data_IF_404004482949
#
_entry.id   IF_404004482949
#
_cell.length_a   1.000
_cell.length_b   1.000
_cell.length_c   1.000
_cell.angle_alpha   90.00
_cell.angle_beta   90.00
_cell.angle_gamma   90.00
#
_symmetry.space_group_name_H-M   'P 1'
#
loop_
_entity.id
_entity.type
_entity.pdbx_description
1 polymer ?
#
# COMPACT_ATOMS: atom_id res chain seq x y z
N UNK A 1 40.20 -21.98 45.67
CA UNK A 1 38.95 -20.86 45.73
C UNK A 1 39.31 -20.13 44.71
N UNK A 2 37.93 -20.31 43.39
CA UNK A 2 37.88 -19.77 42.38
C UNK A 2 37.10 -17.98 42.95
N UNK A 3 37.79 -17.11 43.19
CA UNK A 3 37.36 -15.72 44.22
C UNK A 3 35.81 -15.53 43.39
N UNK A 4 35.15 -14.20 43.99
CA UNK A 4 34.09 -13.88 43.77
C UNK A 4 34.22 -13.26 42.50
N UNK A 5 35.43 -12.78 42.23
CA UNK A 5 35.67 -11.98 40.67
C UNK A 5 35.55 -12.96 40.04
N UNK A 6 36.14 -14.38 39.75
CA UNK A 6 35.96 -15.51 39.02
C UNK A 6 34.46 -16.20 38.36
N UNK A 7 33.82 -16.16 39.83
CA UNK A 7 32.43 -16.42 39.64
C UNK A 7 31.15 -15.17 38.86
N UNK A 8 31.57 -14.32 39.13
CA UNK A 8 30.99 -12.62 38.43
C UNK A 8 31.51 -12.80 36.96
N UNK A 9 32.84 -12.96 36.83
CA UNK A 9 33.37 -13.82 35.18
C UNK A 9 32.35 -14.51 34.49
N UNK A 10 32.34 -15.81 35.26
CA UNK A 10 31.88 -16.32 34.89
C UNK A 10 30.32 -16.38 34.37
N UNK A 11 29.76 -15.99 35.68
CA UNK A 11 28.03 -15.33 35.14
C UNK A 11 28.03 -14.31 34.21
N UNK A 12 29.03 -13.27 33.87
CA UNK A 12 29.03 -12.34 33.14
C UNK A 12 28.91 -12.90 31.36
N UNK A 13 30.32 -13.73 31.30
CA UNK A 13 29.97 -14.14 29.77
C UNK A 13 29.05 -15.99 29.75
N UNK A 14 28.30 -15.88 30.91
CA UNK A 14 27.37 -17.20 30.49
C UNK A 14 26.57 -17.17 29.85
N UNK A 15 26.21 -17.45 28.47
CA UNK A 15 24.90 -17.60 27.59
C UNK A 15 23.76 -17.48 28.21
N UNK A 16 22.73 -16.77 27.64
CA UNK A 16 21.26 -16.66 28.01
C UNK A 16 20.75 -18.19 27.24
N UNK A 17 20.18 -18.96 28.10
CA UNK A 17 19.53 -20.43 27.49
C UNK A 17 18.59 -19.92 27.85
N UNK A 18 17.33 -20.71 26.65
CA UNK A 18 16.22 -20.59 26.16
C UNK A 18 15.90 -22.03 26.12
N UNK A 19 14.57 -22.16 26.16
CA UNK A 19 13.86 -23.57 25.61
C UNK A 19 13.25 -23.48 24.13
N UNK A 20 13.82 -22.66 23.96
CA UNK A 20 12.88 -22.26 22.20
C UNK A 20 14.07 -23.54 21.19
N UNK A 21 13.96 -24.33 20.46
CA UNK A 21 14.28 -25.07 19.66
C UNK A 21 15.60 -24.58 18.48
N UNK A 22 15.03 -23.49 18.11
CA UNK A 22 16.08 -22.76 17.13
C UNK A 22 16.65 -22.20 17.45
N UNK A 23 17.66 -22.00 18.88
CA UNK A 23 18.36 -20.90 19.24
C UNK A 23 18.37 -19.49 19.34
N UNK A 24 16.78 -19.10 19.04
CA UNK A 24 16.69 -17.67 19.07
C UNK A 24 15.40 -17.57 20.01
N UNK A 25 14.36 -16.21 20.54
CA UNK A 25 13.62 -16.30 20.75
C UNK A 25 13.31 -14.41 20.14
N UNK A 26 11.84 -14.26 19.84
CA UNK A 26 10.92 -12.97 19.41
C UNK A 26 10.48 -12.37 21.14
N UNK A 27 10.63 -11.16 21.06
CA UNK A 27 10.38 -10.24 22.07
C UNK A 27 9.57 -9.16 21.61
N UNK A 28 8.30 -9.29 22.13
CA UNK A 28 7.61 -7.57 21.44
C UNK A 28 7.65 -6.72 22.42
N UNK A 29 8.44 -5.52 22.35
CA UNK A 29 8.12 -4.50 23.43
C UNK A 29 7.37 -3.10 22.79
N UNK A 30 5.91 -3.45 23.61
CA UNK A 30 5.25 -2.34 22.86
C UNK A 30 5.99 -0.77 23.07
N UNK A 31 5.32 0.05 22.52
CA UNK A 31 5.72 1.70 22.97
C UNK A 31 5.18 2.32 24.32
N UNK A 32 6.25 2.42 24.95
CA UNK A 32 5.70 3.37 26.61
C UNK A 32 5.91 1.92 27.72
N UNK A 33 6.57 1.00 27.04
CA UNK A 33 6.82 0.05 28.25
C UNK A 33 7.84 0.54 29.25
N UNK A 34 7.61 0.59 30.46
CA UNK A 34 8.69 0.60 31.42
C UNK A 34 9.82 -0.26 30.97
N UNK A 35 11.07 -0.32 32.09
CA UNK A 35 11.90 -1.24 32.50
C UNK A 35 11.64 -2.45 33.09
N UNK A 36 10.91 -2.56 33.87
CA UNK A 36 9.92 -3.38 34.54
C UNK A 36 9.29 -4.38 34.10
N UNK A 37 8.72 -3.98 33.24
CA UNK A 37 7.65 -4.62 32.26
C UNK A 37 8.29 -5.07 31.30
N UNK A 38 9.46 -4.99 30.71
CA UNK A 38 10.20 -5.18 29.61
C UNK A 38 11.07 -6.50 30.55
N UNK A 39 11.54 -6.57 31.44
CA UNK A 39 12.18 -7.40 32.21
C UNK A 39 11.39 -8.57 32.48
N UNK A 40 10.34 -8.15 33.12
CA UNK A 40 9.01 -9.11 32.92
C UNK A 40 8.82 -10.24 31.96
N UNK A 41 8.72 -9.82 30.58
CA UNK A 41 8.37 -9.92 29.24
C UNK A 41 9.70 -11.49 28.87
N UNK A 42 11.01 -10.61 29.19
CA UNK A 42 11.85 -11.23 28.94
C UNK A 42 12.04 -12.87 29.86
N UNK A 43 12.05 -12.29 30.95
CA UNK A 43 11.84 -13.13 31.99
C UNK A 43 10.60 -14.24 31.95
N UNK A 44 9.40 -14.54 31.41
CA UNK A 44 9.06 -15.04 31.06
C UNK A 44 9.23 -16.27 29.86
N UNK A 45 10.01 -15.31 29.23
CA UNK A 45 10.82 -16.11 28.01
C UNK A 45 11.63 -16.95 28.31
N UNK A 46 12.21 -17.30 29.79
CA UNK A 46 13.56 -18.05 29.92
C UNK A 46 14.53 -17.28 29.80
N UNK A 47 14.59 -15.79 29.25
CA UNK A 47 16.19 -15.32 29.07
C UNK A 47 16.85 -14.62 30.10
N UNK A 48 16.87 -14.66 31.22
CA UNK A 48 16.94 -14.20 32.39
C UNK A 48 17.56 -14.91 33.48
N UNK A 49 18.87 -15.61 33.27
CA UNK A 49 19.39 -16.84 34.20
C UNK A 49 19.36 -16.12 35.01
N UNK A 50 20.30 -15.08 35.27
CA UNK A 50 20.79 -14.14 36.05
C UNK A 50 20.11 -12.66 36.22
N UNK A 51 19.26 -12.77 37.24
CA UNK A 51 18.00 -11.68 36.96
C UNK A 51 19.15 -10.16 37.75
N UNK A 52 19.68 -10.70 39.04
CA UNK A 52 20.53 -9.42 39.59
C UNK A 52 21.86 -9.02 39.03
N UNK A 53 21.88 -9.75 38.24
CA UNK A 53 23.31 -9.18 37.37
C UNK A 53 22.62 -8.40 36.39
N UNK A 54 21.04 -8.81 35.56
CA UNK A 54 20.63 -8.25 34.65
C UNK A 54 20.46 -6.76 35.41
N UNK A 55 19.98 -6.28 36.35
CA UNK A 55 19.04 -5.25 37.15
C UNK A 55 20.41 -4.50 37.53
N UNK A 56 21.96 -5.24 37.89
CA UNK A 56 23.45 -4.58 38.33
C UNK A 56 23.41 -3.50 36.95
N UNK A 57 23.70 -4.84 35.78
CA UNK A 57 24.16 -4.45 34.43
C UNK A 57 23.20 -3.01 33.98
N UNK A 58 21.91 -3.41 33.94
CA UNK A 58 20.99 -2.05 33.93
C UNK A 58 21.07 -0.75 34.10
N UNK A 59 21.53 -0.73 35.39
CA UNK A 59 21.84 0.10 36.19
C UNK A 59 23.12 0.97 35.87
N UNK A 60 24.09 0.01 35.73
CA UNK A 60 25.38 0.94 35.15
C UNK A 60 25.48 1.49 34.03
N UNK A 61 24.72 0.80 32.78
CA UNK A 61 24.27 1.02 31.32
C UNK A 61 23.65 1.86 31.67
N UNK A 62 22.77 2.77 33.00
CA UNK A 62 21.72 3.66 32.64
C UNK A 62 20.71 3.08 31.67
N UNK A 63 20.32 1.49 31.24
CA UNK A 63 19.15 1.19 30.66
C UNK A 63 18.02 1.69 30.26
N UNK A 64 17.13 2.00 31.83
CA UNK A 64 15.69 2.01 31.98
C UNK A 64 15.24 3.34 31.44
N UNK A 65 15.56 4.02 30.42
CA UNK A 65 15.00 5.23 29.90
C UNK A 65 15.57 5.00 27.61
N UNK A 66 16.51 3.67 27.96
CA UNK A 66 17.32 3.42 26.45
C UNK A 66 16.61 2.61 25.51
N UNK A 67 15.69 1.98 26.09
CA UNK A 67 15.32 0.25 25.49
C UNK A 67 14.46 1.08 24.77
N UNK A 68 14.52 0.47 23.49
CA UNK A 68 13.40 0.88 22.29
C UNK A 68 12.40 0.36 22.34
N UNK A 69 11.22 0.78 21.84
CA UNK A 69 10.10 -0.21 21.27
C UNK A 69 10.19 -1.05 20.21
N UNK A 70 9.65 -2.12 20.06
CA UNK A 70 9.71 -2.67 18.69
C UNK A 70 9.99 -4.35 18.85
N UNK A 71 10.09 -4.94 17.82
CA UNK A 71 10.33 -6.34 18.22
C UNK A 71 11.30 -7.15 17.77
N UNK A 72 11.94 -7.73 18.76
CA UNK A 72 13.23 -8.08 18.99
C UNK A 72 13.82 -9.52 19.00
N UNK A 73 14.42 -9.82 18.07
CA UNK A 73 15.07 -11.45 18.07
C UNK A 73 16.35 -11.76 18.79
N UNK A 74 16.38 -11.92 19.60
CA UNK A 74 17.10 -12.13 20.96
C UNK A 74 17.72 -13.61 20.51
N UNK A 75 19.11 -13.71 21.10
CA UNK A 75 19.62 -14.93 20.40
C UNK A 75 20.29 -15.79 21.76
N UNK A 76 20.43 -16.76 21.96
CA UNK A 76 20.31 -17.19 23.07
C UNK A 76 22.00 -17.48 23.50
N UNK A 77 22.93 -17.51 22.95
CA UNK A 77 24.21 -17.19 22.86
C UNK A 77 24.68 -16.35 23.61
N UNK A 78 23.89 -15.30 23.97
CA UNK A 78 24.03 -14.14 24.18
C UNK A 78 24.40 -14.59 25.64
N UNK A 79 25.26 -13.00 26.07
CA UNK A 79 25.09 -12.94 27.20
C UNK A 79 23.64 -12.03 28.00
N UNK A 80 24.09 -11.38 29.36
CA UNK A 80 23.28 -10.49 29.55
C UNK A 80 23.57 -9.30 29.34
N UNK A 81 25.00 -8.94 29.15
CA UNK A 81 25.41 -7.32 28.26
C UNK A 81 25.12 -6.84 26.86
N UNK A 82 24.98 -8.21 25.79
CA UNK A 82 24.88 -7.75 24.98
C UNK A 82 23.40 -7.98 24.67
N UNK A 83 23.00 -8.58 25.70
CA UNK A 83 20.88 -8.57 25.82
C UNK A 83 20.86 -7.18 25.88
N UNK A 84 21.12 -6.64 26.56
CA UNK A 84 21.00 -5.28 27.46
C UNK A 84 21.37 -4.10 25.94
N UNK A 85 22.72 -4.45 25.38
CA UNK A 85 23.07 -3.35 24.67
C UNK A 85 22.22 -3.60 23.25
N UNK A 86 21.64 -4.82 22.88
CA UNK A 86 20.87 -4.73 21.85
C UNK A 86 19.61 -4.80 22.51
N UNK A 87 19.16 -4.40 23.15
CA UNK A 87 17.81 -3.18 23.51
C UNK A 87 17.96 -2.14 23.46
N UNK A 88 19.00 -1.54 23.48
CA UNK A 88 19.24 0.02 23.51
C UNK A 88 19.71 0.37 21.87
N UNK A 89 20.39 -0.96 21.24
CA UNK A 89 21.39 0.21 20.15
C UNK A 89 20.50 -1.20 19.19
N UNK A 90 19.87 -2.28 19.61
CA UNK A 90 19.62 -3.56 18.37
C UNK A 90 18.78 -2.87 17.17
N UNK A 91 19.05 -3.36 16.23
CA UNK A 91 17.54 -3.07 14.97
C UNK A 91 16.35 -3.75 15.47
N UNK A 92 15.03 -3.21 15.50
CA UNK A 92 13.76 -3.78 15.43
C UNK A 92 13.70 -4.78 14.21
N UNK A 93 13.04 -6.19 14.64
CA UNK A 93 12.35 -6.96 12.84
C UNK A 93 11.32 -6.12 12.14
N UNK A 94 11.60 -5.64 11.05
CA UNK A 94 11.04 -4.93 10.02
C UNK A 94 9.74 -6.50 9.19
N UNK A 95 8.58 -6.27 8.87
CA UNK A 95 7.77 -6.79 8.56
C UNK A 95 7.74 -6.28 6.87
N UNK A 96 8.04 -6.95 5.65
CA UNK A 96 8.02 -6.18 4.53
C UNK A 96 6.17 -6.63 4.42
N UNK A 97 6.13 -5.82 3.64
CA UNK A 97 4.27 -5.51 3.47
C UNK A 97 4.40 -4.95 1.89
N UNK A 98 4.00 -5.89 0.76
CA UNK A 98 4.02 -5.08 -0.21
C UNK A 98 2.68 -4.54 -0.46
N UNK A 99 1.86 -3.69 -1.07
CA UNK A 99 0.61 -2.77 -1.59
C UNK A 99 0.78 -2.60 -2.66
N UNK A 100 0.16 -3.14 -3.47
CA UNK A 100 -0.48 -3.47 -4.89
C UNK A 100 -0.88 -2.00 -5.26
N UNK A 101 -0.37 -1.88 -6.18
CA UNK A 101 -1.24 -0.70 -7.57
C UNK A 101 -2.97 -1.05 -7.81
N UNK A 102 -3.46 0.16 -7.76
CA UNK A 102 -4.89 0.07 -7.92
C UNK A 102 -5.96 -0.40 -6.49
N UNK A 103 -5.02 -0.72 -5.23
CA UNK A 103 -5.69 -1.41 -4.24
C UNK A 103 -6.20 0.24 -3.70
N UNK A 104 -7.93 0.01 -3.18
CA UNK A 104 -8.11 1.04 -2.36
C UNK A 104 -8.13 1.26 -0.85
N UNK A 105 -8.78 2.15 -0.09
CA UNK A 105 -8.15 2.70 0.85
C UNK A 105 -8.45 1.34 1.97
N UNK A 106 -9.89 0.71 1.47
CA UNK A 106 -10.20 -0.81 2.39
C UNK A 106 -9.73 -2.11 2.20
N UNK A 107 -9.15 -1.96 0.64
CA UNK A 107 -8.34 -3.14 0.39
C UNK A 107 -7.22 -2.92 1.36
N UNK A 108 -6.28 -1.88 1.24
CA UNK A 108 -5.61 -1.58 1.80
C UNK A 108 -5.10 -2.04 3.59
N UNK A 109 -6.20 -1.67 4.37
CA UNK A 109 -6.87 -1.71 5.57
C UNK A 109 -6.79 -2.87 5.84
N UNK A 110 -7.46 -3.91 4.85
CA UNK A 110 -7.82 -5.17 4.84
C UNK A 110 -6.29 -5.91 4.65
N UNK A 111 -5.45 -5.67 4.10
CA UNK A 111 -4.02 -6.02 3.60
C UNK A 111 -3.16 -6.18 4.93
N UNK A 112 -3.24 -4.59 6.07
CA UNK A 112 -2.62 -4.71 6.67
C UNK A 112 -3.10 -5.56 7.78
N UNK A 113 -4.27 -5.20 8.03
CA UNK A 113 -4.94 -6.63 9.13
C UNK A 113 -4.49 -8.38 8.80
N UNK A 114 -4.59 -8.78 7.61
CA UNK A 114 -4.02 -9.74 7.51
C UNK A 114 -2.39 -10.11 7.55
N UNK A 115 -1.76 -8.78 7.29
CA UNK A 115 -0.17 -9.31 7.68
C UNK A 115 0.13 -8.83 9.46
N UNK A 116 -1.43 -8.48 9.82
CA UNK A 116 -1.01 -8.19 11.47
C UNK A 116 0.11 -7.22 11.95
N UNK A 117 0.22 -6.27 10.83
CA UNK A 117 0.51 -5.10 10.82
C UNK A 117 -0.15 -3.63 11.47
N UNK A 118 -1.84 -3.87 11.53
CA UNK A 118 -2.23 -3.06 11.89
C UNK A 118 -4.05 -2.99 12.23
N UNK A 119 -4.51 -2.75 12.82
CA UNK A 119 -5.88 -2.86 13.18
C UNK A 119 -6.91 -2.34 11.39
N UNK A 120 -7.53 -3.22 11.18
CA UNK A 120 -8.39 -2.59 10.24
C UNK A 120 -9.28 -1.74 10.34
N UNK A 121 -9.99 -1.53 11.97
CA UNK A 121 -11.12 -0.57 11.89
C UNK A 121 -10.44 0.52 12.21
N UNK A 122 -8.95 0.48 13.07
CA UNK A 122 -8.43 2.04 13.10
C UNK A 122 -8.02 2.42 11.78
N UNK A 123 -7.41 2.16 11.21
CA UNK A 123 -7.35 2.18 9.83
C UNK A 123 -8.48 3.22 8.88
N UNK A 124 -9.63 2.42 9.05
CA UNK A 124 -10.59 3.02 8.10
C UNK A 124 -11.07 4.36 8.92
N UNK A 125 -11.15 4.75 10.05
CA UNK A 125 -11.23 5.27 10.94
C UNK A 125 -10.59 6.66 10.87
N UNK A 126 -9.46 6.38 10.44
CA UNK A 126 -8.36 7.54 10.05
C UNK A 126 -8.94 8.09 8.30
N UNK A 127 -9.52 7.30 7.54
CA UNK A 127 -9.65 7.78 6.30
C UNK A 127 -9.60 9.22 6.07
N UNK A 128 -10.45 10.10 6.96
CA UNK A 128 -10.52 11.28 6.98
C UNK A 128 -9.79 12.46 7.95
N UNK A 129 -8.95 11.80 8.37
CA UNK A 129 -7.99 12.02 10.10
C UNK A 129 -7.59 13.80 9.44
N UNK A 130 -7.62 14.54 9.78
CA UNK A 130 -7.63 16.06 9.67
C UNK A 130 -6.35 16.57 9.58
N UNK A 131 -5.45 15.76 10.29
CA UNK A 131 -3.70 15.69 10.43
C UNK A 131 -3.22 14.58 9.26
N UNK A 132 -3.73 13.94 9.23
CA UNK A 132 -3.07 13.45 8.06
C UNK A 132 -3.62 13.75 6.26
N UNK A 133 -5.00 14.71 6.49
CA UNK A 133 -5.04 15.08 5.30
C UNK A 133 -4.28 16.13 5.08
N UNK A 134 -4.15 16.98 5.90
CA UNK A 134 -2.71 17.70 6.08
C UNK A 134 -1.42 17.63 5.56
N UNK A 135 -1.29 16.55 5.73
CA UNK A 135 0.11 15.66 5.30
C UNK A 135 0.35 15.35 3.58
N UNK A 136 -1.31 15.67 3.11
CA UNK A 136 -1.67 15.21 1.74
C UNK A 136 -0.76 16.65 0.51
N UNK A 137 -0.61 17.96 1.62
CA UNK A 137 -0.25 19.15 1.38
C UNK A 137 -1.13 19.94 0.16
N UNK A 138 -2.62 19.30 -0.38
CA UNK A 138 -3.59 19.95 -0.41
C UNK A 138 -4.81 20.37 0.18
N UNK A 139 -5.28 21.68 -0.11
CA UNK A 139 -5.86 22.08 0.70
C UNK A 139 -7.52 21.24 0.81
N UNK A 140 -8.50 21.60 1.53
CA UNK A 140 -9.82 21.23 1.96
C UNK A 140 -10.09 19.62 1.40
N UNK A 141 -8.97 18.65 1.34
CA UNK A 141 -8.81 17.06 1.15
C UNK A 141 -10.01 16.61 2.12
N UNK A 142 -10.81 15.49 2.30
CA UNK A 142 -11.56 15.18 2.32
C UNK A 142 -11.61 13.69 3.09
N UNK A 143 -10.73 13.42 1.77
CA UNK A 143 -10.11 11.59 1.96
C UNK A 143 -8.54 11.10 1.85
N UNK A 144 -8.40 10.14 2.26
CA UNK A 144 -7.22 9.82 2.11
C UNK A 144 -7.15 9.32 0.77
N UNK A 145 -8.42 8.62 0.22
CA UNK A 145 -8.17 7.44 -1.04
C UNK A 145 -7.64 8.53 -2.26
N UNK A 146 -6.39 7.10 -2.68
CA UNK A 146 -5.15 7.85 -3.78
C UNK A 146 -4.29 8.27 -2.94
N UNK A 147 -4.25 8.58 -1.91
CA UNK A 147 -3.16 9.44 -1.48
C UNK A 147 -2.13 7.89 -0.51
N UNK A 148 -2.47 7.04 -0.62
CA UNK A 148 -2.00 5.76 -0.09
C UNK A 148 -0.79 4.88 -1.19
N UNK A 149 0.12 5.44 -1.75
CA UNK A 149 1.05 5.25 -2.54
C UNK A 149 1.79 3.78 -2.44
N UNK A 150 1.39 3.00 -3.90
CA UNK A 150 1.60 1.90 -3.51
C UNK A 150 2.70 1.51 -3.82
N UNK A 151 4.02 0.87 -2.95
CA UNK A 151 5.32 0.40 -2.85
C UNK A 151 5.29 -0.70 -1.63
N UNK A 152 6.70 -1.51 -1.51
CA UNK A 152 7.16 -2.52 -1.05
C UNK A 152 7.37 -1.64 0.57
N UNK A 153 6.84 -1.37 1.82
CA UNK A 153 7.13 -0.83 2.78
C UNK A 153 7.32 -2.07 3.89
N UNK A 154 8.09 -1.60 4.64
CA UNK A 154 8.66 -1.95 6.03
C UNK A 154 8.32 -1.35 7.20
N UNK A 155 7.53 -2.26 7.96
CA UNK A 155 6.75 -1.65 9.34
C UNK A 155 7.23 -2.74 10.50
N UNK A 156 7.23 -1.77 11.47
CA UNK A 156 7.70 -2.77 12.82
C UNK A 156 5.77 -3.08 13.25
N UNK A 157 5.31 -4.01 14.46
CA UNK A 157 4.08 -4.57 14.47
C UNK A 157 3.93 -3.16 16.09
N UNK A 158 5.25 -2.30 15.86
CA UNK A 158 4.70 -1.23 16.99
C UNK A 158 4.32 0.54 16.14
N UNK A 159 4.85 -0.35 15.32
CA UNK A 159 4.38 1.30 14.39
C UNK A 159 2.81 1.97 14.41
N UNK A 160 2.49 2.92 14.51
CA UNK A 160 0.62 3.05 14.98
C UNK A 160 0.49 3.06 13.74
N UNK A 161 -0.96 3.07 13.41
CA UNK A 161 -1.27 3.22 12.12
C UNK A 161 -1.47 4.15 11.03
N UNK A 162 -1.55 5.54 12.59
CA UNK A 162 -1.21 7.05 11.79
C UNK A 162 0.29 7.31 11.05
N UNK A 163 1.54 6.51 11.56
CA UNK A 163 2.58 5.96 11.26
C UNK A 163 2.62 5.03 9.94
N UNK A 164 1.88 4.07 10.36
CA UNK A 164 1.49 3.45 8.66
C UNK A 164 1.29 4.37 7.09
N UNK A 165 -0.16 4.95 7.88
CA UNK A 165 -1.14 5.97 6.75
C UNK A 165 0.17 7.22 6.03
N UNK A 166 1.24 7.86 7.46
CA UNK A 166 1.77 8.90 6.99
C UNK A 166 2.86 8.63 6.31
N UNK A 167 3.55 7.32 6.39
CA UNK A 167 4.55 7.29 5.45
C UNK A 167 4.06 6.72 4.07
N UNK A 168 3.18 6.16 3.93
CA UNK A 168 2.15 5.87 2.68
C UNK A 168 2.46 7.16 2.02
N UNK A 169 1.69 7.98 2.54
CA UNK A 169 1.33 9.54 1.98
C UNK A 169 2.52 10.59 2.01
N UNK A 170 3.64 9.82 2.67
CA UNK A 170 4.83 10.64 2.43
C UNK A 170 5.52 10.20 1.44
N UNK A 171 5.39 8.59 0.78
CA UNK A 171 6.02 8.42 -0.59
C UNK A 171 5.22 8.68 -1.36
N UNK A 172 4.04 9.01 -1.39
CA UNK A 172 2.94 9.62 -2.52
C UNK A 172 3.52 11.27 -3.20
N UNK A 173 3.39 11.94 -1.66
CA UNK A 173 4.91 13.18 -2.39
C UNK A 173 5.36 12.86 -2.61
N UNK A 174 6.54 12.48 -2.45
CA UNK A 174 7.73 11.94 -2.96
C UNK A 174 7.94 11.88 -4.18
N UNK A 175 7.03 10.93 -4.62
CA UNK A 175 6.83 10.66 -6.30
C UNK A 175 5.64 11.59 -6.90
N UNK A 176 5.00 12.41 -6.33
CA UNK A 176 4.23 13.60 -7.22
C UNK A 176 5.14 14.96 -6.93
N UNK A 177 6.78 14.93 -7.10
CA UNK A 177 7.40 15.90 -7.05
C UNK A 177 7.05 17.14 -7.59
N UNK A 178 7.86 18.21 -7.86
CA UNK A 178 7.98 19.53 -8.36
C UNK A 178 7.73 19.63 -9.94
N UNK A 179 8.67 18.33 -10.58
CA UNK A 179 7.91 18.68 -12.44
C UNK A 179 6.68 17.83 -12.63
N UNK A 180 6.16 16.75 -11.40
CA UNK A 180 4.56 16.44 -11.82
C UNK A 180 3.66 17.61 -11.85
N UNK A 181 3.75 18.50 -10.79
CA UNK A 181 3.08 19.73 -10.43
C UNK A 181 3.19 20.55 -11.33
N UNK A 182 4.66 20.89 -11.85
CA UNK A 182 4.79 21.89 -13.25
C UNK A 182 3.88 21.32 -14.65
N UNK A 183 4.01 20.15 -14.69
CA UNK A 183 3.53 19.22 -15.76
C UNK A 183 1.75 19.14 -15.88
N UNK A 184 1.03 18.88 -14.75
CA UNK A 184 -0.01 18.96 -14.16
C UNK A 184 -0.82 20.69 -14.24
N UNK A 185 -0.01 21.33 -13.82
CA UNK A 185 -0.10 23.25 -14.35
C UNK A 185 -0.22 23.49 -15.69
N UNK A 186 1.02 22.62 -16.80
CA UNK A 186 1.04 23.04 -18.41
C UNK A 186 -0.41 22.37 -18.88
N UNK A 187 -0.97 20.87 -18.32
CA UNK A 187 -1.94 20.20 -19.31
C UNK A 187 -3.41 20.81 -18.62
N UNK A 188 -2.92 21.62 -17.73
CA UNK A 188 -4.38 22.71 -16.83
C UNK A 188 -5.10 21.75 -15.69
N UNK A 189 -4.66 21.24 -15.44
CA UNK A 189 -5.29 20.02 -14.29
C UNK A 189 -4.52 19.63 -12.46
N UNK A 190 -5.22 20.34 -11.63
CA UNK A 190 -5.15 20.12 -10.08
C UNK A 190 -4.15 19.66 -10.03
N UNK A 191 -3.23 18.71 -8.81
CA UNK A 191 -2.88 17.36 -8.41
C UNK A 191 -3.92 16.56 -8.30
N UNK A 192 -5.00 17.03 -7.67
CA UNK A 192 -6.23 16.00 -6.91
C UNK A 192 -7.19 15.60 -8.20
N UNK A 193 -7.00 16.08 -9.60
CA UNK A 193 -7.50 15.92 -11.09
C UNK A 193 -6.76 14.78 -11.25
N UNK A 194 -5.58 15.02 -11.12
CA UNK A 194 -4.65 14.23 -11.94
C UNK A 194 -4.91 12.57 -11.24
N UNK A 195 -4.13 12.60 -9.56
CA UNK A 195 -4.75 11.87 -9.16
C UNK A 195 -5.90 10.52 -9.05
N UNK A 196 -7.36 11.98 -9.47
CA UNK A 196 -8.55 10.99 -9.53
C UNK A 196 -8.21 10.30 -10.61
N UNK A 197 -7.74 11.14 -12.12
CA UNK A 197 -7.88 10.53 -13.15
C UNK A 197 -7.04 9.21 -13.30
N UNK A 198 -5.73 9.36 -12.61
CA UNK A 198 -5.23 7.94 -12.56
C UNK A 198 -5.53 6.89 -11.78
N UNK A 199 -6.13 7.32 -10.83
CA UNK A 199 -6.90 5.95 -10.10
C UNK A 199 -7.71 5.27 -10.91
N UNK A 200 -8.63 6.15 -12.32
CA UNK A 200 -9.44 5.04 -13.10
C UNK A 200 -8.69 4.87 -13.90
N UNK A 201 -7.17 5.46 -14.92
CA UNK A 201 -6.72 4.90 -15.39
C UNK A 201 -5.82 3.20 -14.96
N UNK A 202 -5.55 3.80 -13.27
CA UNK A 202 -5.01 2.02 -12.89
C UNK A 202 -5.83 0.79 -12.96
N UNK A 203 -7.36 1.21 -12.88
CA UNK A 203 -8.42 0.30 -13.17
C UNK A 203 -8.56 0.04 -14.38
N UNK A 204 -8.41 0.25 -15.28
CA UNK A 204 -8.93 -0.23 -16.63
C UNK A 204 -8.04 -1.22 -17.71
N UNK A 205 -6.48 -0.81 -17.11
CA UNK A 205 -5.44 -1.54 -17.66
C UNK A 205 -4.78 -1.97 -16.66
N UNK A 206 -4.11 -3.28 -16.76
CA UNK A 206 -2.78 -4.18 -16.74
C UNK A 206 -1.83 -4.03 -17.51
N UNK A 207 -2.24 -3.28 -18.63
CA UNK A 207 -1.18 -3.17 -19.68
C UNK A 207 -0.27 -1.91 -20.31
N UNK A 208 0.87 -1.93 -19.67
CA UNK A 208 1.80 -0.50 -19.38
C UNK A 208 1.55 -0.04 -20.71
N UNK A 209 1.66 -0.36 -21.84
CA UNK A 209 1.54 0.39 -23.29
C UNK A 209 -0.05 0.91 -23.52
N UNK A 210 -0.80 0.28 -22.88
CA UNK A 210 -2.45 0.95 -23.10
C UNK A 210 -2.65 2.18 -22.26
N UNK A 211 -2.16 2.14 -20.96
CA UNK A 211 -2.12 3.20 -20.12
C UNK A 211 -2.09 5.01 -20.70
N UNK A 212 -0.90 5.10 -21.46
CA UNK A 212 -1.12 6.61 -21.85
C UNK A 212 -1.82 6.73 -23.26
N UNK A 213 -2.27 5.60 -23.78
CA UNK A 213 -3.97 5.56 -24.87
C UNK A 213 -5.14 6.18 -23.87
N UNK A 214 -5.20 4.97 -23.09
CA UNK A 214 -6.42 5.30 -22.26
C UNK A 214 -6.65 6.85 -21.68
N UNK A 215 -5.61 6.86 -20.93
CA UNK A 215 -5.54 8.51 -20.19
C UNK A 215 -5.36 9.44 -21.52
N UNK A 216 -5.56 9.38 -23.03
CA UNK A 216 -5.90 10.21 -23.93
C UNK A 216 -6.93 9.83 -24.68
N UNK A 217 -7.96 8.70 -24.28
CA UNK A 217 -9.49 8.97 -24.35
C UNK A 217 -9.99 9.51 -23.06
N UNK A 218 -9.97 9.52 -21.97
CA UNK A 218 -10.04 10.31 -20.81
C UNK A 218 -9.75 11.75 -20.83
N UNK A 219 -8.85 12.07 -21.09
CA UNK A 219 -8.13 13.63 -21.41
C UNK A 219 -9.61 14.27 -22.52
N UNK A 220 -9.43 13.39 -23.62
CA UNK A 220 -10.45 13.82 -24.87
C UNK A 220 -11.91 13.75 -24.35
N UNK A 221 -12.55 12.84 -24.11
CA UNK A 221 -13.72 13.10 -23.42
C UNK A 221 -13.90 14.36 -22.37
N UNK A 222 -13.23 14.51 -21.79
CA UNK A 222 -13.36 15.62 -20.32
C UNK A 222 -13.29 17.22 -21.15
N UNK A 223 -12.07 17.32 -22.10
CA UNK A 223 -11.97 18.47 -23.30
C UNK A 223 -13.62 18.48 -24.06
N UNK A 224 -13.96 17.18 -24.36
CA UNK A 224 -15.38 17.73 -24.71
C UNK A 224 -16.55 17.31 -24.43
N UNK A 225 -16.50 17.69 -22.76
CA UNK A 225 -17.98 17.11 -22.23
C UNK A 225 -18.00 15.87 -22.28
N UNK A 226 -17.51 14.84 -22.59
CA UNK A 226 -18.34 13.60 -22.56
C UNK A 226 -18.03 12.41 -21.56
N UNK A 227 -19.10 12.15 -21.53
CA UNK A 227 -18.87 11.15 -19.79
C UNK A 227 -17.78 10.33 -20.08
N UNK A 228 -17.49 9.95 -18.77
CA UNK A 228 -16.49 9.00 -18.80
C UNK A 228 -16.53 7.56 -19.11
N UNK A 229 -17.68 7.07 -18.77
CA UNK A 229 -18.26 5.63 -18.86
C UNK A 229 -17.68 4.59 -18.31
N UNK A 230 -16.61 4.65 -17.53
CA UNK A 230 -15.70 3.88 -16.40
C UNK A 230 -16.04 2.79 -15.57
N UNK A 231 -16.23 1.40 -16.06
CA UNK A 231 -17.22 0.76 -14.94
C UNK A 231 -16.15 0.51 -13.48
N UNK A 232 -15.00 0.72 -13.44
CA UNK A 232 -14.73 1.02 -11.78
C UNK A 232 -15.38 2.29 -11.29
N UNK A 233 -15.66 3.10 -11.47
CA UNK A 233 -16.17 4.31 -10.85
C UNK A 233 -17.35 3.97 -10.65
N UNK A 234 -18.22 2.97 -10.94
CA UNK A 234 -19.80 2.73 -10.85
C UNK A 234 -19.37 1.32 -9.33
N UNK A 235 -18.31 0.64 -10.08
CA UNK A 235 -17.93 -0.49 -8.97
C UNK A 235 -17.99 0.24 -7.55
N UNK A 236 -16.61 1.06 -7.68
CA UNK A 236 -16.33 1.80 -6.83
C UNK A 236 -17.19 2.77 -5.37
N UNK A 237 -18.55 3.28 -6.36
CA UNK A 237 -19.84 3.83 -5.90
C UNK A 237 -20.93 2.81 -5.27
N UNK A 238 -20.73 1.16 -5.06
CA UNK A 238 -21.14 0.51 -4.47
C UNK A 238 -20.94 -0.23 -3.25
N UNK A 239 -22.21 -0.27 -2.64
CA UNK A 239 -21.89 -0.42 -1.09
C UNK A 239 -21.64 -1.95 -0.66
N UNK A 240 -22.38 -2.72 -1.58
CA UNK A 240 -22.38 -4.22 -1.71
C UNK A 240 -22.24 -4.81 -2.82
N UNK A 241 -20.89 -4.70 -3.77
CA UNK A 241 -20.51 -4.89 -4.96
C UNK A 241 -20.18 -6.76 -5.06
N UNK A 242 -20.83 -7.90 -5.56
CA UNK A 242 -20.69 -8.99 -5.76
C UNK A 242 -19.58 -9.46 -6.89
N UNK A 243 -19.52 -8.74 -7.27
CA UNK A 243 -18.52 -8.87 -8.32
C UNK A 243 -19.68 -9.27 -9.50
N UNK A 244 -20.50 -9.03 -10.09
CA UNK A 244 -21.44 -9.27 -11.31
C UNK A 244 -21.82 -7.30 -11.48
N UNK A 245 -21.33 -6.90 -11.98
CA UNK A 245 -21.70 -5.46 -12.97
C UNK A 245 -22.84 -5.91 -13.79
N UNK A 246 -24.12 -4.94 -13.33
CA UNK A 246 -25.21 -5.37 -14.62
C UNK A 246 -25.77 -3.91 -14.75
N UNK A 247 -27.07 -3.89 -15.65
CA UNK A 247 -27.50 -2.38 -16.73
C UNK A 247 -28.27 -2.22 -15.38
N UNK A 248 -28.82 -2.86 -14.65
CA UNK A 248 -28.75 -1.86 -12.98
C UNK A 248 -28.22 -0.69 -12.34
N UNK A 249 -26.83 -1.67 -12.03
CA UNK A 249 -25.96 -0.71 -12.00
C UNK A 249 -25.16 0.90 -12.72
N UNK A 250 -24.94 0.16 -13.54
CA UNK A 250 -24.93 1.30 -14.18
C UNK A 250 -25.63 2.48 -14.66
N UNK A 251 -26.75 2.83 -14.41
CA UNK A 251 -28.12 3.33 -14.52
C UNK A 251 -28.10 3.60 -12.70
N UNK A 252 -27.91 3.27 -11.66
CA UNK A 252 -27.97 3.57 -10.50
C UNK A 252 -27.06 5.15 -10.70
N UNK A 253 -28.10 6.42 -10.04
CA UNK A 253 -26.93 7.65 -10.16
C UNK A 253 -26.31 7.38 -8.59
N UNK A 254 -24.91 7.68 -8.90
CA UNK A 254 -24.54 7.93 -7.68
C UNK A 254 -23.62 9.38 -7.63
N UNK A 255 -22.61 9.16 -6.77
CA UNK A 255 -21.47 10.83 -7.00
C UNK A 255 -20.64 9.89 -7.63
N UNK A 256 -20.35 8.61 -8.18
CA UNK A 256 -19.10 8.37 -8.84
C UNK A 256 -19.60 7.64 -10.07
N UNK A 257 -20.79 7.59 -10.49
CA UNK A 257 -21.09 6.61 -11.68
C UNK A 257 -20.98 7.81 -12.55
N UNK A 258 -19.92 7.61 -13.82
CA UNK A 258 -19.57 8.34 -15.10
C UNK A 258 -20.41 7.43 -16.12
N UNK A 259 -21.39 7.02 -15.54
CA UNK A 259 -22.35 6.84 -16.88
C UNK A 259 -23.09 7.72 -16.76
N UNK A 260 -23.71 7.97 -15.44
CA UNK A 260 -24.99 9.08 -15.00
C UNK A 260 -24.16 10.50 -14.66
N UNK A 261 -22.95 10.60 -14.65
CA UNK A 261 -22.54 11.90 -14.43
C UNK A 261 -21.16 12.29 -15.25
N UNK A 262 -21.23 13.62 -15.43
CA UNK A 262 -19.86 14.38 -16.19
C UNK A 262 -18.71 15.05 -15.26
N UNK A 263 -17.67 14.46 -16.17
CA UNK A 263 -16.51 14.93 -15.45
C UNK A 263 -15.86 13.93 -14.53
N UNK A 264 -14.54 13.93 -13.63
CA UNK A 264 -14.59 13.13 -12.90
C UNK A 264 -15.32 13.12 -11.77
N UNK A 265 -15.04 11.69 -10.94
CA UNK A 265 -15.62 11.17 -9.76
C UNK A 265 -15.21 12.83 -8.80
N UNK A 266 -15.84 12.67 -7.26
CA UNK A 266 -15.53 13.31 -6.20
C UNK A 266 -13.70 13.02 -5.65
N UNK A 267 -13.78 12.42 -5.60
CA UNK A 267 -12.37 11.31 -4.82
C UNK A 267 -11.89 10.47 -5.93
N UNK A 268 -11.16 10.34 -5.97
CA UNK A 268 -9.91 8.70 -6.56
C UNK A 268 -10.81 7.55 -5.94
N UNK A 269 -10.57 6.52 -6.69
CA UNK A 269 -11.01 5.12 -6.80
C UNK A 269 -10.38 4.20 -6.64
N UNK A 270 -9.49 4.15 -6.19
CA UNK A 270 -8.05 3.42 -5.60
C UNK A 270 -7.08 4.10 -5.48
N UNK A 271 -5.72 3.83 -5.39
CA UNK A 271 -4.45 4.20 -5.05
C UNK A 271 -3.67 3.60 -6.20
N UNK A 272 -3.52 4.60 -7.22
CA UNK A 272 -2.22 4.53 -8.59
C UNK A 272 -1.37 4.45 -8.14
N UNK A 273 -0.66 3.64 -9.11
CA UNK A 273 1.05 3.50 -9.59
C UNK A 273 1.60 4.39 -10.28
N UNK A 274 3.11 4.36 -10.33
CA UNK A 274 3.71 6.28 -10.89
C UNK A 274 3.47 5.66 -12.37
N UNK A 275 3.19 4.33 -12.57
CA UNK A 275 2.80 4.77 -14.59
C UNK A 275 1.20 4.91 -14.58
N UNK A 276 0.65 4.91 -14.20
CA UNK A 276 -0.76 5.57 -14.03
C UNK A 276 -0.52 7.06 -13.80
N UNK A 277 0.19 7.78 -12.82
CA UNK A 277 0.03 9.30 -12.97
C UNK A 277 0.90 9.91 -14.13
N UNK A 278 2.14 9.15 -14.14
CA UNK A 278 3.03 9.22 -15.38
C UNK A 278 1.91 9.14 -16.79
N UNK A 279 1.28 8.39 -17.15
CA UNK A 279 0.13 8.36 -18.29
C UNK A 279 -0.81 8.88 -18.19
N UNK A 280 -1.34 9.84 -17.11
CA UNK A 280 -2.24 11.25 -16.99
C UNK A 280 -1.48 12.55 -17.45
N UNK A 281 -0.45 12.49 -17.22
CA UNK A 281 0.68 13.56 -16.97
C UNK A 281 1.16 13.57 -19.02
N UNK A 282 1.10 12.83 -19.27
CA UNK A 282 1.84 12.74 -20.14
C UNK A 282 0.85 11.68 -21.22
N UNK A 283 -0.10 12.01 -21.46
CA UNK A 283 -0.81 10.85 -22.59
C UNK A 283 -0.48 10.72 -23.64
N UNK A 284 -0.95 10.21 -24.57
CA UNK A 284 -0.56 9.53 -25.80
C UNK A 284 -1.22 10.95 -26.48
N UNK A 285 -0.26 11.60 -27.91
CA UNK A 285 -1.26 12.62 -28.63
C UNK A 285 -2.09 12.13 -29.65
N UNK A 286 -3.14 11.44 -29.23
CA UNK A 286 -3.95 10.71 -29.94
C UNK A 286 -5.33 11.25 -29.62
N UNK A 287 -6.50 11.27 -30.67
CA UNK A 287 -7.52 11.63 -30.89
C UNK A 287 -8.90 10.50 -30.63
N UNK A 288 -8.19 9.95 -29.77
CA UNK A 288 -8.92 8.56 -29.47
C UNK A 288 -10.16 9.30 -28.50
N UNK A 289 -11.65 8.51 -28.92
CA UNK A 289 -12.55 8.80 -27.84
C UNK A 289 -13.10 7.41 -27.22
N UNK A 290 -12.94 6.49 -27.27
CA UNK A 290 -13.05 4.79 -27.25
C UNK A 290 -11.86 4.01 -27.71
N UNK A 291 -12.48 2.90 -26.08
CA UNK A 291 -11.40 2.00 -26.23
C UNK A 291 -12.64 0.38 -26.04
N UNK A 292 -12.12 -0.45 -26.22
CA UNK A 292 -12.75 -1.35 -25.95
C UNK A 292 -11.35 -2.67 -25.82
N UNK A 293 -11.78 -3.66 -25.28
CA UNK A 293 -10.71 -5.01 -24.60
C UNK A 293 -10.37 -5.70 -26.04
N UNK A 294 -9.84 -6.44 -26.59
CA UNK A 294 -9.17 -7.46 -27.78
C UNK A 294 -9.53 -8.65 -26.86
N UNK A 295 -9.42 -9.15 -25.67
CA UNK A 295 -9.67 -10.65 -24.95
C UNK A 295 -8.46 -11.13 -24.74
N UNK A 296 -7.15 -10.24 -25.05
CA UNK A 296 -5.86 -10.79 -24.88
C UNK A 296 -5.23 -10.23 -23.64
N UNK A 297 -5.89 -8.87 -23.20
CA UNK A 297 -5.29 -7.95 -22.60
C UNK A 297 -5.29 -6.53 -22.91
N UNK A 298 -4.89 -6.72 -24.12
CA UNK A 298 -4.55 -5.66 -24.73
C UNK A 298 -6.34 -4.64 -25.19
N UNK A 299 -6.20 -3.31 -25.17
CA UNK A 299 -6.82 -2.45 -25.86
C UNK A 299 -7.05 -2.21 -27.23
N UNK A 300 -8.49 -2.29 -28.12
CA UNK A 300 -8.72 -1.38 -29.67
C UNK A 300 -9.10 -0.16 -29.15
N UNK A 301 -8.13 0.89 -29.25
CA UNK A 301 -8.44 2.07 -29.52
C UNK A 301 -9.11 2.29 -31.17
N UNK A 302 -10.45 3.72 -30.45
CA UNK A 302 -11.39 4.42 -31.65
C UNK A 302 -11.32 5.58 -31.94
N UNK A 303 -11.83 6.45 -32.79
CA UNK A 303 -11.77 7.78 -32.53
C UNK A 303 -13.25 7.94 -32.96
N UNK A 304 -14.11 7.46 -33.52
CA UNK A 304 -15.44 7.23 -33.98
C UNK A 304 -16.51 6.46 -32.88
N UNK A 305 -17.37 6.39 -32.81
CA UNK A 305 -18.40 5.56 -32.64
C UNK A 305 -18.42 4.20 -33.35
N UNK A 306 -18.93 4.45 -34.77
CA UNK A 306 -18.67 3.84 -35.80
C UNK A 306 -17.45 3.07 -35.76
N UNK A 307 -16.26 3.22 -35.75
CA UNK A 307 -15.56 2.34 -35.52
C UNK A 307 -15.80 1.16 -34.30
N UNK A 308 -15.56 2.03 -32.82
CA UNK A 308 -15.51 1.35 -31.80
C UNK A 308 -16.56 -0.10 -32.04
N UNK A 309 -18.08 0.68 -32.15
CA UNK A 309 -19.11 -0.61 -32.59
C UNK A 309 -18.55 -1.81 -33.59
N UNK A 310 -17.66 -1.47 -34.10
CA UNK A 310 -17.07 -2.31 -35.14
C UNK A 310 -16.32 -3.10 -34.76
N UNK A 311 -15.26 -2.26 -33.77
CA UNK A 311 -14.88 -3.31 -32.65
C UNK A 311 -15.25 -4.10 -32.04
N UNK A 312 -16.26 -3.40 -31.12
CA UNK A 312 -17.22 -4.44 -30.41
C UNK A 312 -17.83 -5.55 -30.61
N UNK A 313 -18.35 -5.71 -31.86
CA UNK A 313 -18.86 -6.65 -32.71
C UNK A 313 -17.71 -7.89 -33.17
N UNK A 314 -16.51 -7.68 -33.23
CA UNK A 314 -15.67 -8.30 -33.64
C UNK A 314 -14.80 -8.42 -32.73
N UNK A 315 -14.64 -8.15 -31.57
CA UNK A 315 -13.92 -8.67 -30.52
C UNK A 315 -14.70 -8.86 -29.00
N UNK A 316 -15.81 -8.72 -28.93
CA UNK A 316 -16.92 -8.85 -28.01
C UNK A 316 -17.93 -9.91 -28.18
N UNK A 317 -18.77 -9.46 -29.44
CA UNK A 317 -19.81 -10.37 -29.74
C UNK A 317 -19.65 -11.20 -30.78
N UNK A 318 -18.68 -11.39 -31.21
CA UNK A 318 -17.97 -12.70 -32.59
C UNK A 318 -17.19 -13.43 -31.69
N UNK A 319 -18.15 -14.57 -31.29
CA UNK A 319 -17.23 -16.07 -29.99
C UNK A 319 -16.17 -16.71 -30.56
N UNK A 320 -16.24 -16.97 -32.27
CA UNK A 320 -15.40 -17.31 -32.50
C UNK A 320 -13.89 -16.54 -32.53
N UNK A 321 -13.80 -15.04 -32.97
CA UNK A 321 -12.88 -14.41 -32.64
C UNK A 321 -12.26 -14.36 -31.07
N UNK A 322 -13.41 -14.28 -30.18
CA UNK A 322 -12.95 -14.13 -28.42
C UNK A 322 -12.40 -15.35 -28.01
N UNK A 323 -13.01 -16.75 -28.65
CA UNK A 323 -12.28 -17.45 -28.24
C UNK A 323 -10.79 -17.95 -28.65
N UNK A 324 -10.57 -17.54 -30.16
CA UNK A 324 -9.30 -17.39 -30.32
C UNK A 324 -8.26 -16.27 -29.76
N UNK A 325 -8.49 -15.17 -29.58
CA UNK A 325 -7.93 -13.86 -28.28
C UNK A 325 -7.45 -14.70 -27.30
N UNK A 326 -8.27 -15.52 -26.85
CA UNK A 326 -7.90 -16.19 -25.51
C UNK A 326 -7.69 -17.18 -25.22
N UNK A 327 -7.25 -17.92 -26.69
CA UNK A 327 -6.14 -18.90 -26.51
C UNK A 327 -4.61 -18.30 -27.09
N UNK A 328 -4.79 -17.17 -28.05
CA UNK A 328 -3.44 -16.00 -27.69
C UNK A 328 -3.31 -15.92 -26.57
N UNK A 329 -3.65 -15.70 -25.76
CA UNK A 329 -3.01 -15.10 -24.27
C UNK A 329 -2.66 -15.95 -23.36
N UNK A 330 -3.09 -17.33 -23.87
CA UNK A 330 -2.80 -18.19 -22.76
C UNK A 330 -1.45 -18.68 -23.30
N UNK A 331 -1.34 -18.72 -24.47
CA UNK A 331 -0.15 -19.21 -25.24
C UNK A 331 1.01 -18.22 -24.49
N UNK A 332 0.79 -16.74 -24.81
CA UNK A 332 1.81 -15.78 -24.08
C UNK A 332 2.16 -16.21 -22.71
N UNK A 333 1.21 -16.29 -21.71
CA UNK A 333 1.36 -16.55 -20.49
C UNK A 333 2.37 -17.64 -20.06
N UNK A 334 2.22 -18.98 -20.79
CA UNK A 334 2.39 -19.88 -20.49
C UNK A 334 3.68 -20.15 -21.24
N UNK A 335 4.81 -18.75 -22.03
CA UNK A 335 5.78 -18.51 -22.75
C UNK A 335 6.67 -17.56 -21.59
N UNK A 336 6.21 -16.86 -20.45
CA UNK A 336 6.89 -15.84 -19.75
C UNK A 336 6.94 -16.65 -18.85
N UNK A 337 7.31 -18.35 -18.18
CA UNK A 337 6.93 -19.21 -17.32
C UNK A 337 8.45 -19.95 -17.22
#
# INVERSE_FOLDING_TARGET
>A
MIGVAGYIYQIYYSPIMSSAPDGNSVILIPRGSTFDSVTARIRKKGLLPYPRLYDYLAEKLKVHSRIQAGEFKIQHNWNTSELLQYLIYGKSIRHRITIPEGENFQQIAERLQHAKIADKDVILSLKDDPELLAKTGIPDMTTLEGFLFPETYFFSRVDTERQILSAMITQYRRVFNADFHKRAKEIGMSEYKVLTLASIVEKETGVDSDRPKIASVFHNRLKRRMRLDSDPTVIYGLSNFNGNLTRKHLRKPTPYNTYTKYGLPPTPISNPGLASLQSVLYPADKKFLYFVGRGDGSSKFSKTLREHNKAVLYFQKNRKNRQAMRRKAKKASSKKL
#
